data_IF_176481484029
#
_entry.id   IF_176481484029
#
_cell.length_a   1.000
_cell.length_b   1.000
_cell.length_c   1.000
_cell.angle_alpha   90.00
_cell.angle_beta   90.00
_cell.angle_gamma   90.00
#
_symmetry.space_group_name_H-M   'P 1'
#
loop_
_entity.id
_entity.type
_entity.pdbx_description
1 polymer ?
#
# COMPACT_ATOMS: atom_id res chain seq x y z
N UNK A 1 8.31 -16.52 20.53
CA UNK A 1 6.99 -16.43 20.04
C UNK A 1 6.89 -17.15 18.96
N UNK A 2 5.73 -17.56 18.85
CA UNK A 2 5.71 -17.77 17.54
C UNK A 2 5.14 -17.44 16.38
N UNK A 3 5.10 -16.26 16.24
CA UNK A 3 4.22 -15.58 15.44
C UNK A 3 5.50 -14.19 15.21
N UNK A 4 5.95 -13.70 13.76
CA UNK A 4 6.77 -12.85 13.54
C UNK A 4 5.64 -11.51 12.71
N UNK A 5 6.18 -9.80 13.08
CA UNK A 5 5.67 -9.26 12.75
C UNK A 5 6.27 -8.52 11.85
N UNK A 6 6.10 -8.00 10.90
CA UNK A 6 6.63 -7.18 9.20
C UNK A 6 5.94 -5.94 9.10
N UNK A 7 6.38 -4.96 8.96
CA UNK A 7 6.10 -3.75 8.86
C UNK A 7 6.30 -3.74 7.07
N UNK A 8 4.37 -3.51 6.56
CA UNK A 8 4.43 -3.22 5.06
C UNK A 8 3.31 -1.63 4.75
N UNK A 9 3.76 -0.68 4.37
CA UNK A 9 2.60 -0.14 3.35
C UNK A 9 1.59 -0.67 2.74
N UNK A 10 0.56 0.34 3.24
CA UNK A 10 -0.83 0.06 3.17
C UNK A 10 -0.78 0.89 1.28
N UNK A 11 -0.81 0.10 0.52
CA UNK A 11 -1.12 0.31 -0.92
C UNK A 11 -2.88 0.58 -1.84
N UNK A 12 -3.30 0.28 -0.57
CA UNK A 12 -4.58 0.57 -0.71
C UNK A 12 -5.16 2.33 -0.47
N UNK A 13 -5.99 3.05 -0.74
CA UNK A 13 -6.49 4.33 -0.48
C UNK A 13 -7.52 3.91 0.33
N UNK A 14 -7.65 5.22 1.95
CA UNK A 14 -8.39 4.88 2.86
C UNK A 14 -9.73 4.97 2.45
N UNK A 15 -10.17 5.48 1.10
CA UNK A 15 -11.36 5.15 0.99
C UNK A 15 -12.12 3.29 -0.11
N UNK A 16 -11.00 2.98 -0.06
CA UNK A 16 -11.56 1.91 -0.40
C UNK A 16 -12.28 0.78 0.99
N UNK A 17 -13.08 0.00 0.36
CA UNK A 17 -13.22 -1.00 1.27
C UNK A 17 -12.55 -2.34 1.79
N UNK A 18 -11.71 -2.21 1.11
CA UNK A 18 -10.54 -3.49 1.27
C UNK A 18 -9.05 -2.75 1.88
N UNK A 19 -8.03 -3.20 2.73
CA UNK A 19 -6.93 -2.88 2.61
C UNK A 19 -5.78 -4.04 1.62
N UNK A 20 -4.86 -3.31 0.99
CA UNK A 20 -3.91 -3.98 0.03
C UNK A 20 -2.32 -3.70 0.07
N UNK A 21 -1.85 -4.82 0.02
CA UNK A 21 -0.42 -4.50 0.97
C UNK A 21 0.38 -5.38 -0.40
N UNK A 22 1.78 -4.79 -1.16
CA UNK A 22 2.68 -5.27 -1.88
C UNK A 22 3.68 -5.57 -0.83
N UNK A 23 3.99 -6.94 -1.67
CA UNK A 23 5.13 -7.34 -1.21
C UNK A 23 6.27 -7.87 -2.25
N UNK A 24 7.53 -7.51 -2.08
CA UNK A 24 8.42 -8.09 -2.60
C UNK A 24 9.42 -9.37 -2.05
N UNK A 25 9.28 -10.07 -2.41
CA UNK A 25 10.08 -11.36 -2.05
C UNK A 25 11.18 -11.47 -2.04
N UNK A 26 11.83 -11.29 -1.28
CA UNK A 26 12.89 -10.79 -0.37
C UNK A 26 13.99 -11.85 0.36
N UNK A 27 13.35 -12.69 1.04
CA UNK A 27 14.08 -13.29 2.28
C UNK A 27 12.59 -14.06 2.91
N UNK A 28 13.47 -15.21 3.58
CA UNK A 28 12.62 -16.69 4.31
C UNK A 28 11.41 -16.31 4.14
N UNK A 29 10.89 -15.07 5.37
CA UNK A 29 9.39 -14.72 5.49
C UNK A 29 8.72 -14.19 4.15
N UNK A 30 9.22 -13.39 3.74
CA UNK A 30 8.24 -13.48 2.19
C UNK A 30 7.92 -14.63 1.52
N UNK A 31 9.16 -15.19 1.27
CA UNK A 31 8.91 -16.49 0.85
C UNK A 31 7.98 -17.58 0.88
N UNK A 32 8.02 -17.74 2.40
CA UNK A 32 7.25 -18.74 3.30
C UNK A 32 5.67 -17.98 2.75
N UNK A 33 5.55 -16.96 3.09
CA UNK A 33 3.98 -16.44 3.03
C UNK A 33 4.01 -16.01 1.49
N UNK A 34 4.58 -16.07 0.64
CA UNK A 34 3.94 -16.14 -1.43
C UNK A 34 3.77 -17.72 -1.59
N UNK A 35 4.29 -18.62 -0.76
CA UNK A 35 4.02 -20.36 -1.03
C UNK A 35 2.81 -21.00 0.29
N UNK A 36 2.66 -20.00 1.12
CA UNK A 36 1.14 -20.11 2.03
C UNK A 36 -0.23 -19.59 1.20
N UNK A 37 0.36 -18.70 0.60
CA UNK A 37 -1.08 -18.23 0.05
C UNK A 37 -0.88 -18.68 -1.33
N UNK A 38 0.00 -19.91 -1.80
CA UNK A 38 0.05 -20.78 -3.22
C UNK A 38 -0.07 -19.99 -4.20
N UNK A 39 0.78 -18.70 -4.34
CA UNK A 39 1.11 -18.06 -5.34
C UNK A 39 2.06 -18.78 -6.32
N UNK A 40 2.70 -19.76 -5.85
CA UNK A 40 3.42 -20.82 -6.80
C UNK A 40 3.08 -21.86 -7.57
N UNK A 41 1.46 -22.04 -7.16
CA UNK A 41 0.54 -23.12 -7.72
C UNK A 41 -0.13 -22.10 -8.74
N UNK A 42 -0.16 -22.04 -10.02
CA UNK A 42 -1.46 -22.23 -10.99
C UNK A 42 -3.14 -22.12 -11.07
N UNK A 43 -3.32 -22.96 -9.87
CA UNK A 43 -4.57 -22.90 -9.52
C UNK A 43 -5.07 -21.86 -8.62
N UNK A 44 -6.58 -21.61 -8.92
CA UNK A 44 -6.94 -20.37 -7.83
C UNK A 44 -7.33 -20.84 -6.57
N UNK A 45 -6.88 -20.50 -5.62
CA UNK A 45 -6.74 -20.40 -4.19
C UNK A 45 -8.61 -20.29 -3.48
N UNK A 46 -9.60 -21.17 -2.85
CA UNK A 46 -10.26 -20.04 -2.37
C UNK A 46 -10.40 -19.30 -0.85
N UNK A 47 -10.68 -18.45 -1.15
CA UNK A 47 -10.41 -16.98 0.53
C UNK A 47 -10.03 -18.18 1.53
N UNK A 48 -11.13 -18.87 2.09
CA UNK A 48 -10.95 -20.22 3.34
C UNK A 48 -9.69 -20.89 3.41
N UNK A 49 -8.84 -20.92 2.66
CA UNK A 49 -7.63 -21.75 2.36
C UNK A 49 -6.49 -21.13 2.65
N UNK A 50 -6.91 -19.41 2.40
CA UNK A 50 -5.45 -18.72 2.76
C UNK A 50 -5.10 -18.82 3.95
N UNK A 51 -3.75 -18.30 4.31
CA UNK A 51 -4.10 -18.14 5.79
C UNK A 51 -4.24 -16.94 6.49
N UNK A 52 -4.28 -17.24 7.86
CA UNK A 52 -5.45 -16.18 8.56
C UNK A 52 -3.64 -15.26 8.98
N UNK A 53 -4.09 -14.09 9.16
CA UNK A 53 -2.85 -13.01 9.31
C UNK A 53 -3.65 -12.13 10.38
N UNK A 54 -2.84 -11.74 11.62
CA UNK A 54 -3.02 -10.80 12.53
C UNK A 54 -2.34 -9.38 11.56
N UNK A 55 -3.32 -8.21 12.00
CA UNK A 55 -2.91 -6.98 11.56
C UNK A 55 -2.66 -6.27 13.07
N UNK A 56 -1.32 -5.39 12.51
CA UNK A 56 -1.33 -4.24 14.19
C UNK A 56 -1.41 -2.85 13.09
N UNK A 57 -1.69 -1.75 13.76
CA UNK A 57 -1.71 -0.78 12.98
C UNK A 57 -2.92 0.16 13.18
N UNK A 58 -3.52 1.32 12.29
CA UNK A 58 -2.50 1.94 11.39
C UNK A 58 -1.46 2.63 12.04
N UNK A 59 0.18 2.37 11.52
CA UNK A 59 1.08 3.36 12.17
C UNK A 59 1.64 4.29 10.83
N UNK A 60 1.25 5.48 11.40
CA UNK A 60 1.35 6.79 10.38
C UNK A 60 2.85 6.97 9.96
N UNK A 61 2.64 7.59 8.61
CA UNK A 61 4.22 8.41 8.06
C UNK A 61 4.51 9.79 7.53
N UNK A 62 5.66 10.32 7.80
CA UNK A 62 5.53 11.80 7.47
C UNK A 62 4.86 12.23 5.62
N UNK A 63 4.36 10.92 5.27
CA UNK A 63 3.43 11.64 3.77
C UNK A 63 1.61 11.88 3.94
N UNK A 64 1.25 11.62 5.32
CA UNK A 64 0.09 12.21 5.28
C UNK A 64 -0.26 13.67 5.41
N UNK A 65 0.83 14.35 5.55
CA UNK A 65 0.98 15.71 5.02
C UNK A 65 0.80 16.11 3.83
N UNK A 66 0.77 15.21 2.64
CA UNK A 66 1.14 15.89 1.51
C UNK A 66 -0.32 15.83 0.68
N UNK A 67 -1.84 16.27 1.41
CA UNK A 67 -2.73 16.68 0.96
C UNK A 67 -2.64 18.78 1.83
N UNK A 68 -1.62 18.74 2.76
CA UNK A 68 -1.44 20.03 3.36
C UNK A 68 -0.72 21.30 1.66
N UNK A 69 0.18 20.72 1.34
CA UNK A 69 0.83 21.48 0.30
C UNK A 69 -0.17 21.82 -1.48
N UNK A 70 0.19 22.74 -1.83
CA UNK A 70 -0.36 22.91 -3.33
C UNK A 70 0.19 22.38 -4.18
N UNK A 71 1.58 21.76 -3.86
CA UNK A 71 2.23 21.18 -4.90
C UNK A 71 3.69 20.13 -4.33
N UNK A 72 3.08 18.66 -4.74
CA UNK A 72 3.84 17.74 -4.05
C UNK A 72 5.11 17.02 -5.18
N UNK A 73 6.22 16.35 -4.87
CA UNK A 73 7.10 15.93 -5.90
C UNK A 73 7.04 14.51 -4.90
N UNK A 74 6.90 13.52 -5.22
CA UNK A 74 6.67 12.00 -4.63
C UNK A 74 7.69 11.45 -5.77
N UNK A 75 9.10 11.13 -4.78
CA UNK A 75 10.23 10.23 -5.33
C UNK A 75 10.26 8.94 -5.18
N UNK A 76 9.94 7.83 -5.68
CA UNK A 76 10.15 6.66 -5.65
C UNK A 76 10.94 5.36 -6.11
N UNK A 77 11.43 4.77 -5.61
CA UNK A 77 12.48 3.59 -6.27
C UNK A 77 12.31 2.20 -5.84
N UNK A 78 11.81 1.35 -6.66
CA UNK A 78 11.59 0.08 -6.50
C UNK A 78 10.18 -0.74 -5.90
N UNK A 79 10.21 -1.13 -5.12
CA UNK A 79 9.01 -1.72 -3.84
C UNK A 79 8.35 -0.42 -3.26
N UNK A 80 9.40 0.75 -2.92
CA UNK A 80 9.37 2.00 -2.22
C UNK A 80 8.60 3.13 -2.72
N UNK A 81 7.76 2.80 -3.91
CA UNK A 81 6.72 3.25 -4.81
C UNK A 81 5.38 2.86 -3.99
N UNK A 82 5.10 1.77 -2.96
CA UNK A 82 4.09 1.47 -2.07
C UNK A 82 3.28 2.81 -1.31
N UNK A 83 3.53 3.75 -0.78
CA UNK A 83 2.91 4.73 -0.09
C UNK A 83 2.57 5.63 -1.52
N UNK A 84 2.93 6.30 -2.07
CA UNK A 84 2.27 6.57 -3.10
C UNK A 84 1.27 6.10 -4.33
N UNK A 85 1.07 5.29 -4.36
CA UNK A 85 0.28 4.02 -4.75
C UNK A 85 -1.12 4.61 -4.50
N UNK A 86 -0.66 4.61 -2.93
CA UNK A 86 -2.13 4.95 -1.82
C UNK A 86 -2.47 6.10 -1.95
N UNK A 87 -1.62 7.08 -1.73
CA UNK A 87 -1.53 8.43 -1.83
C UNK A 87 -2.59 9.07 -3.48
N UNK A 88 -1.65 8.61 -4.70
CA UNK A 88 -2.12 9.02 -5.82
C UNK A 88 -3.73 7.85 -6.12
N UNK A 89 -4.10 7.15 -5.54
CA UNK A 89 -5.40 6.70 -5.55
C UNK A 89 -6.11 7.43 -4.44
N UNK A 90 -5.82 7.83 -3.57
CA UNK A 90 -6.49 8.76 -2.18
C UNK A 90 -6.57 10.19 -3.16
N UNK A 91 -5.77 10.63 -4.02
CA UNK A 91 -6.09 11.89 -4.21
C UNK A 91 -7.35 12.05 -5.40
N UNK A 92 -6.82 10.66 -6.25
CA UNK A 92 -8.39 10.61 -7.59
C UNK A 92 -9.21 10.29 -6.47
N UNK A 93 -9.80 9.67 -5.49
CA UNK A 93 -10.97 9.96 -4.78
C UNK A 93 -11.23 11.03 -4.12
N UNK A 94 -10.45 11.61 -3.71
CA UNK A 94 -10.59 13.41 -3.14
C UNK A 94 -11.30 14.15 -4.29
N UNK A 95 -10.52 14.02 -5.82
CA UNK A 95 -10.81 14.38 -6.71
C UNK A 95 -12.30 14.41 -7.17
N UNK A 96 -12.72 13.13 -7.38
CA UNK A 96 -13.98 12.63 -7.92
C UNK A 96 -15.05 12.99 -6.92
N UNK A 97 -14.77 12.69 -5.50
CA UNK A 97 -15.71 13.26 -4.73
C UNK A 97 -15.77 15.06 -4.27
N UNK A 98 -15.27 15.80 -4.57
CA UNK A 98 -15.26 17.17 -4.83
C UNK A 98 -14.71 17.79 -3.57
N UNK A 99 -13.96 17.37 -2.97
CA UNK A 99 -13.38 17.41 -1.42
C UNK A 99 -13.25 18.78 -1.71
N UNK A 100 -14.19 19.47 -0.37
CA UNK A 100 -14.12 20.90 -0.22
C UNK A 100 -12.45 21.52 -0.08
N UNK A 101 -11.74 21.25 0.47
CA UNK A 101 -10.69 21.56 0.94
C UNK A 101 -9.46 20.72 0.50
N UNK A 102 -9.11 20.47 -0.90
CA UNK A 102 -8.32 19.89 -1.50
C UNK A 102 -7.30 21.26 -1.50
N UNK A 103 -6.13 21.37 -0.72
CA UNK A 103 -5.28 22.51 -1.60
C UNK A 103 -4.69 21.97 -2.50
N UNK A 104 -4.11 20.81 -2.65
CA UNK A 104 -3.52 20.34 -3.88
C UNK A 104 -3.81 20.56 -5.01
N UNK A 105 -2.84 20.85 -6.08
CA UNK A 105 -3.35 21.84 -7.02
C UNK A 105 -1.92 21.10 -8.42
N UNK A 106 -0.66 20.16 -7.58
CA UNK A 106 -0.16 19.76 -8.85
C UNK A 106 0.83 18.51 -8.22
N UNK A 107 0.86 17.56 -8.89
CA UNK A 107 2.17 16.23 -7.98
C UNK A 107 2.69 16.10 -9.24
N UNK A 108 4.31 15.92 -9.05
CA UNK A 108 5.54 15.55 -9.50
C UNK A 108 5.57 14.17 -9.26
N UNK A 109 5.49 13.23 -10.18
CA UNK A 109 5.64 11.72 -9.61
C UNK A 109 6.90 11.06 -10.28
N UNK A 110 7.72 10.84 -9.84
CA UNK A 110 9.08 10.11 -10.09
C UNK A 110 9.37 9.07 -9.72
N UNK A 111 9.42 8.02 -10.16
CA UNK A 111 9.48 6.39 -10.27
C UNK A 111 10.57 5.89 -10.79
N UNK A 112 11.38 5.10 -9.80
CA UNK A 112 12.69 4.79 -10.43
C UNK A 112 12.38 3.34 -10.62
N UNK A 113 12.87 2.41 -11.21
CA UNK A 113 12.80 0.93 -11.87
C UNK A 113 14.01 0.35 -11.78
#
# INVERSE_FOLDING_TARGET
SKLEWHPFTLTSAPEEDFFSIHIRIVGDWTEGLFKACGCDKQEFQDAWKLPKIAVDGPFGTASEDVFSYEVVMLVGAGIGVTPFASILKSVWYKYCNKAPNLRLKKIYFYWLC
#
